data_IF_293698307066
#
_entry.id   IF_293698307066
#
_cell.length_a   1.000
_cell.length_b   1.000
_cell.length_c   1.000
_cell.angle_alpha   90.00
_cell.angle_beta   90.00
_cell.angle_gamma   90.00
#
_symmetry.space_group_name_H-M   'P 1'
#
loop_
_entity.id
_entity.type
_entity.pdbx_description
1 polymer ?
#
# COMPACT_ATOMS: atom_id res chain seq x y z
N UNK A 1 -2.24 15.02 8.01
CA UNK A 1 -1.34 14.71 8.96
C UNK A 1 -0.85 12.94 8.60
N UNK A 2 0.35 12.90 8.73
CA UNK A 2 0.98 11.36 8.74
C UNK A 2 1.16 10.87 9.89
N UNK A 3 0.50 9.65 10.59
CA UNK A 3 0.32 8.89 11.66
C UNK A 3 1.11 7.76 11.32
N UNK A 4 2.36 7.44 12.26
CA UNK A 4 3.13 5.96 12.09
C UNK A 4 2.38 4.92 12.87
N UNK A 5 2.76 3.89 12.57
CA UNK A 5 1.77 2.57 13.47
C UNK A 5 2.76 1.23 13.47
N UNK A 6 2.78 0.52 13.79
CA UNK A 6 3.85 -0.68 13.83
C UNK A 6 2.79 -2.39 13.29
N UNK A 7 3.41 -2.55 12.16
CA UNK A 7 2.47 -3.94 12.10
C UNK A 7 3.30 -5.05 11.48
N UNK A 8 3.12 -6.35 11.86
CA UNK A 8 3.90 -7.70 11.37
C UNK A 8 5.61 -6.96 11.63
N UNK A 9 6.15 -6.67 12.41
CA UNK A 9 7.11 -6.11 12.47
C UNK A 9 8.05 -5.14 11.31
N UNK A 10 6.86 -3.88 10.67
CA UNK A 10 7.16 -3.30 10.16
C UNK A 10 6.31 -1.50 10.43
N UNK A 11 7.57 -0.95 10.37
CA UNK A 11 6.65 0.53 10.80
C UNK A 11 5.85 0.92 8.95
N UNK A 12 4.20 1.86 9.41
CA UNK A 12 4.12 2.28 8.50
C UNK A 12 3.57 3.66 8.78
N UNK A 13 3.94 4.56 7.84
CA UNK A 13 3.64 5.83 7.41
C UNK A 13 2.11 6.17 6.53
N UNK A 14 1.47 6.47 7.57
CA UNK A 14 -0.08 6.35 6.99
C UNK A 14 -0.69 7.72 7.36
N UNK A 15 -1.22 8.20 6.02
CA UNK A 15 -2.29 9.36 6.22
C UNK A 15 -3.34 9.12 7.33
N UNK A 16 -3.28 10.42 8.14
CA UNK A 16 -4.20 10.41 9.51
C UNK A 16 -5.63 9.84 9.00
N UNK A 17 -6.19 9.92 7.76
CA UNK A 17 -7.63 9.28 7.38
C UNK A 17 -7.57 7.91 6.66
N UNK A 18 -6.25 7.55 7.16
CA UNK A 18 -6.29 5.63 7.30
C UNK A 18 -6.55 5.13 9.06
N UNK A 19 -7.46 4.47 9.63
CA UNK A 19 -7.23 3.86 10.71
C UNK A 19 -6.93 2.57 10.41
N UNK A 20 -5.78 1.83 10.54
CA UNK A 20 -5.21 0.37 10.81
C UNK A 20 -6.07 -0.67 11.54
N UNK A 21 -6.40 -1.33 10.88
CA UNK A 21 -7.37 -2.79 11.27
C UNK A 21 -6.83 -4.10 12.17
N UNK A 22 -5.76 -4.59 11.05
CA UNK A 22 -4.91 -5.86 11.21
C UNK A 22 -3.93 -5.62 9.82
N UNK A 23 -2.91 -6.48 10.53
CA UNK A 23 -2.33 -7.20 9.51
C UNK A 23 -3.00 -8.36 8.45
N UNK A 24 -2.45 -8.08 7.43
CA UNK A 24 -3.49 -9.11 6.72
C UNK A 24 -2.56 -10.32 5.95
N UNK A 25 -1.19 -10.22 5.24
CA UNK A 25 -0.32 -11.50 4.39
C UNK A 25 1.23 -10.57 4.42
N UNK A 26 2.10 -11.53 3.93
CA UNK A 26 3.25 -10.79 3.42
C UNK A 26 3.03 -11.01 1.85
N UNK A 27 3.53 -10.07 1.45
CA UNK A 27 3.78 -9.81 -0.26
C UNK A 27 5.19 -10.15 -0.44
N UNK A 28 5.61 -10.30 -2.09
CA UNK A 28 6.46 -10.25 -2.38
C UNK A 28 7.83 -9.28 -2.01
N UNK A 29 7.10 -8.26 -1.60
CA UNK A 29 8.03 -7.03 -1.71
C UNK A 29 7.76 -6.07 0.08
N UNK A 30 6.64 -7.27 1.04
CA UNK A 30 6.79 -6.26 2.11
C UNK A 30 5.36 -6.89 2.72
N UNK A 31 4.73 -5.80 3.33
CA UNK A 31 3.61 -5.98 4.55
C UNK A 31 2.62 -5.65 3.96
N UNK A 32 1.13 -6.35 3.67
CA UNK A 32 -0.22 -5.66 3.47
C UNK A 32 -0.91 -5.78 4.86
N UNK A 33 -1.54 -4.45 5.61
CA UNK A 33 -2.46 -4.77 6.42
C UNK A 33 -3.73 -4.03 5.61
N UNK A 34 -4.63 -4.19 6.65
CA UNK A 34 -6.59 -3.75 6.19
C UNK A 34 -6.51 -2.70 7.26
N UNK A 35 -6.77 -1.39 6.17
CA UNK A 35 -7.39 -0.03 7.14
C UNK A 35 -8.61 0.20 6.75
N UNK A 36 -8.90 0.88 7.47
CA UNK A 36 -10.18 1.78 7.18
C UNK A 36 -9.98 3.45 7.11
N UNK A 37 -10.34 4.01 5.81
CA UNK A 37 -10.41 5.34 5.24
C UNK A 37 -11.73 6.06 6.42
N UNK A 38 -11.46 6.47 7.22
CA UNK A 38 -12.53 7.02 8.43
C UNK A 38 -13.33 8.09 7.97
N UNK A 39 -12.86 8.94 6.66
CA UNK A 39 -13.73 9.86 5.61
C UNK A 39 -14.40 9.13 4.91
N UNK A 40 -14.48 8.00 4.53
CA UNK A 40 -15.89 7.78 3.58
C UNK A 40 -16.04 6.28 4.10
N UNK A 41 -15.26 5.61 5.12
CA UNK A 41 -16.06 4.39 5.83
C UNK A 41 -15.45 3.39 5.34
N UNK A 42 -14.60 2.93 3.83
CA UNK A 42 -13.88 2.05 3.63
C UNK A 42 -13.38 1.57 4.02
N UNK A 43 -13.24 0.06 3.79
CA UNK A 43 -11.99 -0.99 3.95
C UNK A 43 -11.14 -0.79 3.08
N UNK A 44 -9.57 -0.66 3.22
CA UNK A 44 -8.72 -1.18 2.17
C UNK A 44 -7.80 -1.92 2.49
N UNK A 45 -6.69 -2.06 1.74
CA UNK A 45 -5.83 -3.31 1.98
C UNK A 45 -4.80 -2.06 1.55
N UNK A 46 -4.01 -2.05 2.27
CA UNK A 46 -2.34 -1.30 2.45
C UNK A 46 -1.25 -1.97 2.15
N UNK A 47 -0.82 -2.13 1.22
CA UNK A 47 0.78 -2.88 0.63
C UNK A 47 1.54 -1.77 0.93
N UNK A 48 2.47 -2.12 2.22
CA UNK A 48 3.99 -1.07 1.90
C UNK A 48 4.92 -1.97 1.59
N UNK A 49 5.65 -1.28 0.60
CA UNK A 49 6.54 -1.87 -0.26
C UNK A 49 8.00 -1.30 0.03
N UNK A 50 8.65 -1.88 0.87
CA UNK A 50 10.35 -1.21 1.53
C UNK A 50 11.35 -1.36 0.46
N UNK A 51 12.24 -0.41 0.49
CA UNK A 51 13.49 0.06 -0.12
C UNK A 51 12.64 -0.11 -1.79
N UNK A 52 11.84 0.34 -2.39
CA UNK A 52 11.77 0.19 -3.76
C UNK A 52 12.35 0.29 -4.79
N UNK A 53 13.14 1.14 -4.25
CA UNK A 53 13.77 2.13 -5.53
C UNK A 53 15.48 1.60 -5.03
N UNK A 54 15.65 0.99 -4.42
CA UNK A 54 17.36 0.44 -3.89
C UNK A 54 17.63 -1.10 -5.10
N UNK A 55 17.02 -1.68 -5.44
CA UNK A 55 17.43 -2.41 -7.11
C UNK A 55 16.53 -1.69 -7.97
N UNK A 56 17.35 -1.71 -9.18
CA UNK A 56 16.46 -1.22 -10.70
C UNK A 56 15.93 -2.52 -11.04
N UNK A 57 15.77 -3.52 -11.07
CA UNK A 57 15.30 -4.77 -11.53
C UNK A 57 13.81 -4.41 -10.87
N UNK A 58 13.98 -4.65 -9.50
CA UNK A 58 12.97 -4.61 -8.70
C UNK A 58 11.97 -3.52 -8.49
N UNK A 59 12.62 -2.33 -8.80
CA UNK A 59 11.89 -0.96 -9.07
C UNK A 59 11.05 -0.89 -10.53
N UNK A 60 11.61 -1.61 -11.36
CA UNK A 60 11.01 -1.80 -12.84
C UNK A 60 10.09 -2.63 -12.67
N UNK A 61 9.83 -3.87 -11.59
CA UNK A 61 8.54 -4.43 -11.25
C UNK A 61 7.43 -3.85 -10.81
N UNK A 62 7.99 -3.05 -9.40
CA UNK A 62 7.16 -2.34 -9.13
C UNK A 62 6.20 -1.10 -9.98
N UNK A 63 7.31 -0.69 -10.62
CA UNK A 63 6.56 0.50 -11.90
C UNK A 63 5.80 0.07 -12.84
N UNK A 64 5.95 -1.42 -13.04
CA UNK A 64 4.78 -2.44 -14.29
C UNK A 64 3.43 -2.86 -13.37
N UNK A 65 4.19 -3.00 -11.87
CA UNK A 65 2.79 -3.72 -11.18
C UNK A 65 1.74 -2.22 -11.26
N UNK A 66 1.95 -1.30 -10.62
CA UNK A 66 1.09 -0.06 -10.78
C UNK A 66 1.09 0.13 -11.70
N UNK A 67 1.61 -0.08 -12.74
CA UNK A 67 1.45 0.81 -14.47
C UNK A 67 0.26 0.26 -14.53
N UNK A 68 0.28 -1.59 -14.43
CA UNK A 68 -0.73 -2.61 -14.64
C UNK A 68 -2.12 -2.21 -14.05
N UNK A 69 -2.14 -2.43 -12.45
CA UNK A 69 -2.94 -2.27 -11.69
C UNK A 69 -3.84 -0.80 -11.93
N UNK A 70 -3.24 0.57 -12.95
CA UNK A 70 -3.75 1.61 -12.81
C UNK A 70 -4.44 1.71 -14.15
N UNK A 71 -4.30 0.40 -15.41
CA UNK A 71 -4.37 0.22 -16.60
C UNK A 71 -6.07 -0.40 -16.48
N UNK A 72 -5.98 -1.82 -15.35
CA UNK A 72 -7.53 -2.27 -15.66
C UNK A 72 -8.40 -1.67 -14.77
N UNK A 73 -9.62 -1.64 -15.29
CA UNK A 73 -10.70 -1.29 -15.01
C UNK A 73 -12.01 -2.26 -15.10
N UNK A 74 -11.53 -3.35 -13.87
CA UNK A 74 -12.66 -4.54 -14.72
C UNK A 74 -13.02 -5.10 -12.94
N UNK A 75 -14.35 -5.05 -12.92
CA UNK A 75 -14.85 -6.11 -11.53
C UNK A 75 -14.05 -7.28 -11.03
N UNK A 76 -13.68 -8.62 -11.90
CA UNK A 76 -12.92 -9.36 -11.43
C UNK A 76 -11.08 -8.67 -11.63
N UNK A 77 -10.97 -8.09 -11.43
CA UNK A 77 -9.19 -7.41 -11.87
C UNK A 77 -9.28 -6.36 -10.06
N UNK A 78 -8.14 -6.85 -9.51
CA UNK A 78 -8.43 -5.47 -8.76
C UNK A 78 -7.44 -4.27 -9.08
N UNK A 79 -8.28 -3.20 -8.92
CA UNK A 79 -7.62 -2.02 -9.30
C UNK A 79 -6.16 -1.37 -8.06
N UNK A 80 -6.00 -0.86 -9.09
CA UNK A 80 -4.83 0.37 -7.77
C UNK A 80 -5.80 1.79 -7.09
N UNK A 81 -6.37 2.18 -6.46
CA UNK A 81 -6.94 3.02 -5.85
C UNK A 81 -6.43 4.37 -5.54
N UNK A 82 -5.14 4.43 -4.88
CA UNK A 82 -4.05 5.82 -4.33
C UNK A 82 -3.00 4.75 -4.23
N UNK A 83 -1.64 5.85 -4.55
CA UNK A 83 -0.67 5.58 -3.96
C UNK A 83 0.08 6.96 -2.91
N UNK A 84 0.30 6.38 -2.15
CA UNK A 84 1.13 7.38 -1.22
C UNK A 84 2.42 6.91 -0.89
N UNK A 85 2.70 8.35 -0.90
CA UNK A 85 4.31 8.43 -0.67
C UNK A 85 4.93 9.02 0.22
N UNK A 86 5.35 9.44 1.51
CA UNK A 86 5.76 9.62 2.66
C UNK A 86 6.54 11.08 1.86
N UNK A 87 6.11 12.58 2.33
CA UNK A 87 6.59 13.31 1.53
C UNK A 87 8.20 14.05 1.98
N UNK A 88 9.18 13.45 2.50
CA UNK A 88 10.43 13.72 2.55
C UNK A 88 11.06 13.20 1.21
N UNK A 89 11.56 14.22 0.36
CA UNK A 89 12.42 13.93 -0.72
C UNK A 89 13.40 13.55 -0.68
N UNK A 90 14.57 13.12 0.66
CA UNK A 90 15.26 12.61 1.10
C UNK A 90 15.14 11.45 1.57
N UNK A 91 13.71 10.57 1.49
CA UNK A 91 13.86 8.86 2.35
C UNK A 91 12.59 8.36 1.72
N UNK A 92 12.60 8.88 -0.07
CA UNK A 92 11.53 7.69 -0.78
C UNK A 92 12.19 6.48 -0.77
N UNK A 93 12.15 5.81 0.13
CA UNK A 93 12.46 4.16 0.38
C UNK A 93 11.20 3.53 0.48
N UNK A 94 10.18 3.65 0.91
CA UNK A 94 8.89 3.06 1.16
C UNK A 94 7.82 3.62 0.20
N UNK A 95 7.28 2.74 -0.61
CA UNK A 95 5.85 3.02 -1.38
C UNK A 95 4.64 2.40 -0.57
N UNK A 96 3.52 3.37 -0.74
CA UNK A 96 2.44 2.36 -0.23
C UNK A 96 1.35 2.31 -1.56
N UNK A 97 0.81 0.95 -1.54
CA UNK A 97 -0.06 0.64 -2.62
C UNK A 97 -1.59 0.94 -1.83
N UNK A 98 -2.67 1.13 -1.81
CA UNK A 98 -3.66 1.33 -1.59
C UNK A 98 -4.65 0.60 -2.94
N UNK A 99 -5.51 -0.57 -2.07
CA UNK A 99 -6.51 -1.12 -2.88
C UNK A 99 -7.75 -1.16 -2.33
N UNK A 100 -8.67 -1.69 -3.13
CA UNK A 100 -9.76 -2.43 -2.53
C UNK A 100 -9.27 -4.15 -1.24
N UNK A 101 -9.99 -4.05 0.00
CA UNK A 101 -9.81 -5.03 0.47
C UNK A 101 -10.62 -5.88 0.26
N UNK A 102 -10.01 -7.04 -0.70
CA UNK A 102 -10.74 -8.47 -0.80
C UNK A 102 -11.22 -9.24 0.58
N UNK A 103 -11.99 -9.96 0.59
CA UNK A 103 -12.32 -10.76 1.78
C UNK A 103 -11.82 -12.09 1.25
N UNK A 104 -11.70 -12.78 2.26
CA UNK A 104 -11.52 -14.70 1.45
C UNK A 104 -12.37 -15.05 2.65
N UNK A 105 -13.54 -15.81 2.34
CA UNK A 105 -14.36 -16.90 3.24
C UNK A 105 -13.12 -18.23 3.93
#
# INVERSE_FOLDING_TARGET
>A
TIRVVQAAGSEFHLDSKYRMIKPIGHGAYGVVISAENTETGEKVAIKKITDAFNDLVDAKRIAREIRLLRQFEHENIIGCSDLFCPAAANNFEDVYIISELMVTD
#
